data_IF_946466174421
#
_entry.id   IF_946466174421
#
_cell.length_a   1.000
_cell.length_b   1.000
_cell.length_c   1.000
_cell.angle_alpha   90.00
_cell.angle_beta   90.00
_cell.angle_gamma   90.00
#
_symmetry.space_group_name_H-M   'P 1'
#
loop_
_entity.id
_entity.type
_entity.pdbx_description
1 polymer ?
#
# COMPACT_ATOMS: atom_id res chain seq x y z
N UNK A 1 7.33 1.88 8.55
CA UNK A 1 8.03 0.85 7.77
C UNK A 1 7.85 2.11 5.91
N UNK A 2 9.18 1.30 5.25
CA UNK A 2 9.42 1.56 3.70
C UNK A 2 9.42 0.58 3.20
N UNK A 3 8.63 0.62 1.92
CA UNK A 3 7.88 -0.17 1.37
C UNK A 3 7.69 0.35 -0.11
N UNK A 4 8.34 -0.73 -0.95
CA UNK A 4 8.10 -0.67 -2.91
C UNK A 4 7.32 -1.72 -2.53
N UNK A 5 6.49 -0.86 -3.61
CA UNK A 5 5.32 -2.34 -4.17
C UNK A 5 5.39 -2.14 -5.56
N UNK A 6 5.54 -3.56 -6.28
CA UNK A 6 5.98 -3.43 -7.79
C UNK A 6 4.61 -4.40 -8.03
N UNK A 7 4.03 -4.57 -9.64
CA UNK A 7 3.43 -5.27 -9.88
C UNK A 7 3.35 -6.74 -10.16
N UNK A 8 2.47 -7.27 -9.90
CA UNK A 8 2.48 -8.73 -10.20
C UNK A 8 0.96 -9.15 -10.66
N UNK A 9 1.23 -10.34 -11.71
CA UNK A 9 -0.10 -11.31 -11.66
C UNK A 9 -1.46 -10.93 -11.35
N UNK A 10 -1.31 -10.92 -9.95
CA UNK A 10 -2.64 -10.68 -9.29
C UNK A 10 -2.29 -10.22 -8.21
N UNK A 11 -2.57 -8.93 -8.08
CA UNK A 11 -2.24 -8.20 -6.88
C UNK A 11 -1.02 -7.06 -7.14
N UNK A 12 -0.32 -7.18 -6.17
CA UNK A 12 1.47 -6.62 -6.02
C UNK A 12 2.11 -7.28 -5.16
N UNK A 13 3.37 -6.79 -5.29
CA UNK A 13 4.49 -7.27 -4.77
C UNK A 13 4.66 -6.25 -3.72
N UNK A 14 4.83 -6.76 -2.62
CA UNK A 14 5.22 -5.58 -1.46
C UNK A 14 6.73 -5.94 -0.90
N UNK A 15 8.17 -5.19 -0.68
CA UNK A 15 8.80 -5.42 -0.20
C UNK A 15 9.03 -4.31 1.32
N UNK A 16 9.84 -4.53 2.43
CA UNK A 16 9.68 -3.66 3.15
C UNK A 16 10.75 -3.72 4.12
N UNK A 17 11.45 -2.17 4.48
CA UNK A 17 12.05 -2.44 5.12
C UNK A 17 11.56 -1.50 6.54
N UNK A 18 11.66 -2.18 7.68
CA UNK A 18 11.37 -1.77 8.82
C UNK A 18 11.97 -0.71 10.13
N UNK A 19 11.81 0.46 9.91
CA UNK A 19 12.41 1.33 10.87
C UNK A 19 11.97 1.74 12.46
N UNK A 20 12.91 1.90 13.21
CA UNK A 20 12.99 2.56 14.74
C UNK A 20 12.25 3.88 14.35
N UNK A 21 11.42 4.67 14.85
CA UNK A 21 10.72 5.47 15.00
C UNK A 21 11.69 6.81 14.25
N UNK A 22 13.00 6.82 15.31
CA UNK A 22 13.49 8.01 15.26
C UNK A 22 14.52 8.09 13.56
N UNK A 23 14.56 6.97 13.53
CA UNK A 23 15.15 6.74 12.04
C UNK A 23 14.61 7.12 10.94
N UNK A 24 13.57 6.91 10.85
CA UNK A 24 12.31 7.00 9.96
C UNK A 24 11.97 8.57 9.58
N UNK A 25 12.12 9.03 10.92
CA UNK A 25 11.66 10.58 11.47
C UNK A 25 13.06 11.34 10.46
N UNK A 26 14.10 11.04 10.89
CA UNK A 26 15.40 11.13 10.42
C UNK A 26 15.86 11.48 8.66
N UNK A 27 15.12 10.59 7.94
CA UNK A 27 15.20 10.13 6.76
C UNK A 27 13.91 10.74 6.09
N UNK A 28 12.68 11.16 6.87
CA UNK A 28 11.59 12.24 6.19
C UNK A 28 12.20 13.62 6.47
N UNK A 29 13.03 14.19 7.58
CA UNK A 29 13.38 15.45 7.86
C UNK A 29 14.18 15.94 6.66
N UNK A 30 15.03 14.57 6.44
CA UNK A 30 16.50 15.18 5.96
C UNK A 30 15.85 15.31 4.33
N UNK A 31 14.74 14.32 3.84
CA UNK A 31 14.43 13.72 2.53
C UNK A 31 14.98 13.23 1.80
N UNK A 32 15.40 11.79 2.57
CA UNK A 32 16.26 11.04 2.03
C UNK A 32 15.70 9.70 2.38
N UNK A 33 16.50 8.53 1.17
CA UNK A 33 15.55 7.37 1.19
C UNK A 33 16.79 6.52 1.60
N UNK A 34 16.42 5.76 2.66
CA UNK A 34 17.95 4.52 2.72
C UNK A 34 18.56 4.00 1.81
N UNK A 35 19.92 3.66 1.84
CA UNK A 35 20.70 3.56 0.76
C UNK A 35 20.92 1.79 1.02
N UNK A 36 20.38 1.31 1.99
CA UNK A 36 20.65 -0.24 2.93
C UNK A 36 18.99 -0.92 2.80
N UNK A 37 19.27 -2.23 2.58
CA UNK A 37 17.76 -2.94 3.04
C UNK A 37 17.64 -3.83 1.84
N UNK A 38 16.38 -4.11 1.90
CA UNK A 38 15.09 -5.08 1.20
C UNK A 38 15.13 -4.31 -0.52
N UNK A 39 14.51 -2.82 0.27
CA UNK A 39 13.61 -1.96 -0.56
C UNK A 39 15.01 -0.82 -1.39
N UNK A 40 16.37 -1.10 -1.06
CA UNK A 40 17.29 -0.25 -1.63
C UNK A 40 17.65 -1.53 -2.81
N UNK A 41 17.86 -2.28 -2.28
CA UNK A 41 18.65 -3.85 -3.05
C UNK A 41 17.19 -3.66 -4.22
N UNK A 42 16.24 -3.79 -4.20
CA UNK A 42 15.13 -3.96 -4.86
C UNK A 42 15.06 -3.08 -5.97
N UNK A 43 15.19 -1.83 -5.27
CA UNK A 43 15.79 -0.16 -6.68
C UNK A 43 16.75 -0.32 -7.68
N UNK A 44 18.20 -1.28 -6.86
CA UNK A 44 19.30 -1.05 -7.39
C UNK A 44 19.23 -2.12 -8.58
N UNK A 45 18.15 -3.47 -8.37
CA UNK A 45 18.07 -4.52 -9.19
C UNK A 45 17.35 -3.98 -10.33
N UNK A 46 16.16 -2.94 -9.96
CA UNK A 46 15.32 -2.30 -11.22
C UNK A 46 15.99 -1.06 -11.73
N UNK A 47 17.47 -0.54 -11.38
CA UNK A 47 18.37 0.05 -11.73
C UNK A 47 17.88 1.73 -11.58
N UNK A 48 17.48 1.63 -10.20
CA UNK A 48 16.71 2.95 -10.00
C UNK A 48 17.32 3.58 -8.65
N UNK A 49 18.12 4.50 -8.79
CA UNK A 49 18.42 5.73 -7.46
C UNK A 49 17.62 5.91 -6.67
N UNK A 50 17.91 5.35 -5.73
CA UNK A 50 16.80 6.45 -4.40
C UNK A 50 16.73 7.99 -4.36
N UNK A 51 18.03 8.63 -4.76
CA UNK A 51 18.19 9.69 -5.05
C UNK A 51 17.54 10.80 -6.60
N UNK A 52 16.94 9.84 -7.18
CA UNK A 52 16.03 10.12 -8.44
C UNK A 52 14.60 10.42 -7.84
N UNK A 53 14.75 9.84 -6.83
CA UNK A 53 13.12 9.90 -6.27
C UNK A 53 12.75 10.88 -5.92
N UNK A 54 11.28 11.83 -5.91
CA UNK A 54 10.62 12.59 -5.66
C UNK A 54 8.92 12.68 -4.73
N UNK A 55 8.52 12.95 -4.09
CA UNK A 55 7.75 12.81 -3.26
C UNK A 55 6.60 13.43 -3.97
N UNK A 56 5.62 12.26 -4.36
CA UNK A 56 4.40 13.13 -5.34
C UNK A 56 3.62 13.15 -4.53
N UNK A 57 3.24 12.90 -3.00
CA UNK A 57 1.86 13.31 -2.14
C UNK A 57 2.22 13.01 -0.58
N UNK A 58 1.36 12.85 0.10
CA UNK A 58 1.21 12.64 1.11
C UNK A 58 -0.46 12.49 1.48
N UNK A 59 -0.43 11.02 2.05
CA UNK A 59 -2.16 10.64 2.59
C UNK A 59 -1.60 10.28 4.20
N UNK A 60 -3.24 10.32 4.70
CA UNK A 60 -3.14 10.02 6.22
C UNK A 60 -4.21 8.91 6.18
N UNK A 61 -3.70 7.81 6.58
CA UNK A 61 -4.87 6.78 6.61
C UNK A 61 -5.54 6.19 8.22
N UNK A 62 -6.44 6.33 8.40
CA UNK A 62 -7.46 5.49 9.75
C UNK A 62 -7.27 3.74 9.11
N UNK A 63 -6.63 2.94 10.03
CA UNK A 63 -6.82 1.49 9.53
C UNK A 63 -7.15 0.85 10.76
N UNK A 64 -8.49 -0.04 10.76
CA UNK A 64 -8.71 -1.15 11.27
C UNK A 64 -8.57 -2.41 10.74
N UNK A 65 -7.89 -3.13 11.39
CA UNK A 65 -7.60 -4.57 11.30
C UNK A 65 -8.12 -5.81 11.71
N UNK A 66 -8.39 -6.70 11.02
CA UNK A 66 -8.56 -7.94 11.95
C UNK A 66 -8.43 -9.29 11.25
N UNK A 67 -7.90 -10.00 12.32
CA UNK A 67 -7.99 -11.38 11.04
C UNK A 67 -9.09 -12.03 11.02
N UNK A 68 -9.33 -12.92 9.58
CA UNK A 68 -10.58 -13.14 9.40
C UNK A 68 -10.40 -14.60 8.71
N UNK A 69 -10.83 -15.95 8.27
CA UNK A 69 -10.63 -16.59 7.68
C UNK A 69 -10.24 -16.88 6.60
N UNK A 70 -10.64 -15.92 5.75
CA UNK A 70 -9.93 -15.68 4.61
C UNK A 70 -8.59 -15.32 4.43
N UNK A 71 -7.96 -14.52 5.59
CA UNK A 71 -7.00 -13.69 5.65
C UNK A 71 -6.97 -12.36 6.71
N UNK A 72 -6.00 -11.63 6.38
CA UNK A 72 -6.26 -10.27 7.30
C UNK A 72 -6.94 -9.22 6.55
N UNK A 73 -8.12 -8.81 6.94
CA UNK A 73 -9.07 -7.77 6.91
C UNK A 73 -8.54 -6.29 7.31
N UNK A 74 -8.39 -5.80 6.13
CA UNK A 74 -8.13 -4.17 6.36
C UNK A 74 -9.12 -3.02 6.50
N UNK A 75 -10.15 -2.39 6.74
CA UNK A 75 -10.79 -1.00 6.31
C UNK A 75 -10.04 0.11 6.93
N UNK A 76 -10.07 0.68 5.62
CA UNK A 76 -9.02 2.30 5.95
C UNK A 76 -10.11 3.33 5.43
N UNK A 77 -9.86 4.36 6.32
CA UNK A 77 -10.50 5.80 5.81
C UNK A 77 -8.94 6.81 5.20
N UNK A 78 -9.42 7.32 4.44
CA UNK A 78 -7.90 8.54 3.48
C UNK A 78 -7.99 9.02 3.50
N UNK A 79 -7.33 10.27 3.96
CA UNK A 79 -7.54 11.65 3.10
C UNK A 79 -6.31 12.10 2.87
N UNK A 80 -6.27 13.01 1.99
CA UNK A 80 -4.97 13.81 1.06
C UNK A 80 -6.05 14.80 1.16
N UNK A 81 -5.14 15.87 0.21
CA UNK A 81 -5.46 17.15 -0.63
C UNK A 81 -6.73 17.17 -0.70
N UNK A 82 -7.48 16.79 -1.76
CA UNK A 82 -8.21 16.59 -2.34
C UNK A 82 -9.24 15.08 -2.38
N UNK A 83 -8.52 14.36 -1.27
CA UNK A 83 -9.13 13.12 -1.93
C UNK A 83 -9.50 12.96 -0.36
N UNK A 84 -11.40 12.26 0.30
CA UNK A 84 -11.73 11.45 1.66
C UNK A 84 -12.08 9.75 0.88
N UNK A 85 -11.53 9.20 0.85
CA UNK A 85 -12.09 7.93 0.36
C UNK A 85 -12.22 6.62 1.77
N UNK A 86 -12.50 5.42 1.10
CA UNK A 86 -12.83 4.19 2.21
C UNK A 86 -12.40 3.50 0.69
N UNK A 87 -11.74 2.28 1.66
CA UNK A 87 -11.28 1.10 0.80
C UNK A 87 -11.08 -0.17 2.28
N UNK A 88 -11.38 -1.05 1.25
CA UNK A 88 -11.65 -2.48 2.06
C UNK A 88 -10.41 -3.46 1.36
N UNK A 89 -10.30 -3.92 2.27
CA UNK A 89 -8.53 -4.72 1.46
C UNK A 89 -8.70 -6.26 2.78
N UNK A 90 -8.21 -7.40 1.49
CA UNK A 90 -8.18 -8.49 2.46
C UNK A 90 -6.30 -8.89 1.80
N UNK A 91 -5.93 -8.76 2.64
CA UNK A 91 -4.47 -9.33 2.39
C UNK A 91 -4.39 -11.14 2.63
N UNK A 92 -3.66 -11.73 1.33
CA UNK A 92 -3.72 -13.25 1.66
C UNK A 92 -2.70 -13.92 0.96
N UNK A 93 -2.41 -15.25 1.41
CA UNK A 93 -1.13 -15.65 0.84
C UNK A 93 -1.09 -16.23 -0.55
N UNK A 94 -2.69 -16.77 -1.16
CA UNK A 94 -2.60 -16.85 -2.02
C UNK A 94 -3.76 -15.89 -2.88
N UNK A 95 -3.25 -15.06 -4.04
CA UNK A 95 -4.22 -14.33 -4.32
C UNK A 95 -4.94 -14.95 -5.50
N UNK A 96 -5.13 -15.94 -5.96
CA UNK A 96 -6.53 -16.47 -6.53
C UNK A 96 -7.66 -16.76 -5.98
N UNK A 97 -7.19 -17.51 -4.91
CA UNK A 97 -8.45 -18.58 -3.74
C UNK A 97 -8.57 -17.04 -2.96
N UNK A 98 -7.58 -16.11 -2.71
CA UNK A 98 -8.37 -15.02 -2.17
C UNK A 98 -9.09 -14.27 -2.95
N UNK A 99 -9.30 -14.24 -3.98
CA UNK A 99 -10.04 -13.17 -4.76
C UNK A 99 -11.49 -13.66 -4.53
N UNK A 100 -11.39 -15.17 -4.98
CA UNK A 100 -12.73 -16.10 -4.92
C UNK A 100 -13.36 -15.46 -3.70
N UNK A 101 -12.68 -16.04 -2.19
CA UNK A 101 -13.12 -16.13 -1.15
C UNK A 101 -13.47 -14.35 -0.65
N UNK A 102 -12.65 -13.28 -1.18
CA UNK A 102 -13.32 -11.90 -1.04
C UNK A 102 -14.35 -11.87 -1.80
N UNK A 103 -14.58 -12.14 -2.75
CA UNK A 103 -15.52 -12.05 -3.40
C UNK A 103 -17.40 -12.54 -2.55
N UNK A 104 -16.87 -13.67 -1.60
CA UNK A 104 -18.04 -14.39 -1.02
C UNK A 104 -17.96 -13.33 0.23
N UNK A 105 -16.95 -13.02 0.80
CA UNK A 105 -17.04 -12.61 1.56
C UNK A 105 -17.68 -11.23 1.88
N UNK A 106 -17.61 -10.26 0.72
CA UNK A 106 -18.57 -9.39 -0.11
C UNK A 106 -20.20 -9.57 -0.25
N UNK A 107 -20.41 -10.73 -0.86
CA UNK A 107 -21.65 -10.91 -0.90
C UNK A 107 -22.54 -11.16 0.41
N UNK A 108 -21.51 -11.69 1.81
CA UNK A 108 -22.74 -12.47 3.10
C UNK A 108 -23.16 -10.59 2.79
N UNK A 109 -22.44 -9.89 2.64
CA UNK A 109 -22.30 -8.52 3.62
C UNK A 109 -23.59 -7.41 2.45
N UNK A 110 -23.97 -8.19 1.26
CA UNK A 110 -24.56 -7.24 0.02
C UNK A 110 -23.94 -6.05 -0.04
N UNK A 111 -22.21 -6.53 -0.03
CA UNK A 111 -21.72 -5.20 -0.89
C UNK A 111 -21.17 -5.95 -2.14
N UNK A 112 -21.20 -4.95 -3.10
CA UNK A 112 -21.01 -5.24 -4.36
C UNK A 112 -19.30 -4.97 -4.32
N UNK A 113 -18.69 -6.11 -5.44
CA UNK A 113 -17.32 -5.64 -5.55
C UNK A 113 -17.11 -4.83 -6.77
N UNK A 114 -16.57 -3.93 -6.04
CA UNK A 114 -15.35 -2.68 -6.95
C UNK A 114 -14.23 -2.44 -7.05
N UNK A 115 -13.47 -3.23 -7.98
CA UNK A 115 -11.94 -3.04 -7.75
C UNK A 115 -11.76 -1.51 -8.02
N UNK A 116 -10.84 -1.52 -7.23
CA UNK A 116 -10.17 0.53 -7.00
C UNK A 116 -9.02 0.44 -7.70
N UNK A 117 -9.46 1.52 -8.33
CA UNK A 117 -7.46 1.79 -8.55
C UNK A 117 -6.65 1.63 -7.05
N UNK A 118 -5.19 1.95 -6.87
CA UNK A 118 -4.68 1.88 -6.29
C UNK A 118 -4.49 3.52 -5.17
N UNK A 119 -4.98 3.25 -4.00
CA UNK A 119 -4.92 4.57 -3.36
C UNK A 119 -4.25 5.62 -4.12
N UNK A 120 -2.48 5.67 -4.06
CA UNK A 120 -1.40 6.73 -4.71
C UNK A 120 -2.24 7.25 -6.10
N UNK A 121 -2.59 6.13 -6.80
CA UNK A 121 -2.73 6.87 -7.98
C UNK A 121 -4.48 7.46 -8.14
N UNK A 122 -5.39 7.09 -7.07
CA UNK A 122 -6.57 8.14 -6.78
C UNK A 122 -5.86 9.31 -5.96
N UNK A 123 -5.27 9.36 -5.34
CA UNK A 123 -4.40 10.23 -4.54
C UNK A 123 -4.03 11.64 -5.82
N UNK A 124 -3.38 11.13 -7.09
CA UNK A 124 -2.53 11.74 -7.46
C UNK A 124 -3.25 12.83 -9.26
N UNK A 125 -4.63 11.69 -9.16
CA UNK A 125 -5.59 11.90 -10.09
C UNK A 125 -6.99 13.11 -9.31
N UNK A 126 -6.95 12.85 -8.08
CA UNK A 126 -7.55 14.38 -7.49
C UNK A 126 -7.16 15.40 -7.47
N UNK A 127 -6.31 15.53 -7.75
CA UNK A 127 -5.06 16.57 -7.20
C UNK A 127 -5.23 17.39 -8.65
N UNK A 128 -5.30 16.59 -9.87
CA UNK A 128 -5.85 16.97 -11.58
C UNK A 128 -7.28 17.38 -11.17
#
# INVERSE_FOLDING_TARGET
EYTLKTPAEEGRLETTDTFVTEEAEAFIFQKRLPRSGAVFQKLSDLNIDPASLIQTGKLTTKRAEFPIKEGLLAIDESWGDNLHDFELELEVVDASAGKIAFINFLKRFSLPYRPAKNKIQRMLEAKN
#
